data_IF_398935684312
#
_entry.id   IF_398935684312
#
_cell.length_a   1.000
_cell.length_b   1.000
_cell.length_c   1.000
_cell.angle_alpha   90.00
_cell.angle_beta   90.00
_cell.angle_gamma   90.00
#
_symmetry.space_group_name_H-M   'P 1'
#
loop_
_entity.id
_entity.type
_entity.pdbx_description
1 polymer ?
#
# COMPACT_ATOMS: atom_id res chain seq x y z
N UNK A 1 -4.22 15.28 10.06
CA UNK A 1 -5.38 14.63 11.44
C UNK A 1 -4.97 12.86 11.05
N UNK A 2 -4.55 12.16 11.40
CA UNK A 2 -4.15 10.86 11.07
C UNK A 2 -5.03 9.99 11.95
N UNK A 3 -6.55 9.78 11.98
CA UNK A 3 -6.58 8.30 12.21
C UNK A 3 -6.59 7.42 13.05
N UNK A 4 -6.64 7.39 13.77
CA UNK A 4 -6.41 5.88 15.05
C UNK A 4 -6.49 4.52 13.91
N UNK A 5 -5.29 3.85 13.37
CA UNK A 5 -5.36 2.71 12.83
C UNK A 5 -6.22 1.75 13.69
N UNK A 6 -7.24 1.39 12.78
CA UNK A 6 -7.95 0.16 13.26
C UNK A 6 -9.45 0.73 13.87
N UNK A 7 -9.91 2.27 13.98
CA UNK A 7 -10.89 3.03 13.98
C UNK A 7 -12.11 2.48 12.86
N UNK A 8 -13.50 2.91 13.72
CA UNK A 8 -14.08 2.78 12.32
C UNK A 8 -13.77 3.85 11.49
N UNK A 9 -13.34 4.76 11.58
CA UNK A 9 -13.00 5.78 10.66
C UNK A 9 -12.18 4.84 9.29
N UNK A 10 -11.11 4.57 9.70
CA UNK A 10 -10.31 3.85 9.12
C UNK A 10 -10.78 3.19 7.97
N UNK A 11 -11.70 1.93 8.59
CA UNK A 11 -12.19 0.90 7.92
C UNK A 11 -13.19 1.21 6.98
N UNK A 12 -13.82 2.69 7.41
CA UNK A 12 -15.17 2.97 6.25
C UNK A 12 -14.41 4.21 5.08
N UNK A 13 -13.45 4.35 5.50
CA UNK A 13 -12.22 4.77 4.13
C UNK A 13 -11.34 3.37 3.49
N UNK A 14 -11.51 2.61 4.06
CA UNK A 14 -10.78 1.18 3.68
C UNK A 14 -11.39 0.72 2.32
N UNK A 15 -12.99 0.77 2.61
CA UNK A 15 -13.83 0.04 1.78
C UNK A 15 -14.38 1.35 0.98
N UNK A 16 -14.08 2.58 1.09
CA UNK A 16 -14.71 3.46 -0.29
C UNK A 16 -13.40 3.62 -0.68
N UNK A 17 -11.92 3.41 -0.63
CA UNK A 17 -10.74 3.47 -1.43
C UNK A 17 -10.93 2.37 -2.35
N UNK A 18 -11.28 0.90 -1.59
CA UNK A 18 -11.44 -0.23 -2.75
C UNK A 18 -12.48 0.00 -3.62
N UNK A 19 -13.73 0.34 -2.87
CA UNK A 19 -14.72 0.54 -4.37
C UNK A 19 -14.40 1.39 -5.21
N UNK A 20 -13.97 2.69 -4.77
CA UNK A 20 -13.15 3.58 -5.87
C UNK A 20 -12.28 3.15 -6.68
N UNK A 21 -11.67 2.31 -6.27
CA UNK A 21 -10.20 1.51 -6.84
C UNK A 21 -10.80 0.48 -8.28
N UNK A 22 -12.28 -0.45 -7.36
CA UNK A 22 -12.88 -1.02 -8.55
C UNK A 22 -13.37 -0.82 -9.65
N UNK A 23 -14.28 0.54 -9.47
CA UNK A 23 -14.63 1.75 -10.20
C UNK A 23 -13.94 1.61 -11.25
N UNK A 24 -12.56 2.80 -10.80
CA UNK A 24 -11.94 3.22 -11.82
C UNK A 24 -10.63 1.62 -12.40
N UNK A 25 -10.67 0.80 -11.90
CA UNK A 25 -9.87 -0.11 -12.41
C UNK A 25 -11.02 -0.63 -14.05
N UNK A 26 -12.78 -1.14 -13.50
CA UNK A 26 -13.16 -1.26 -14.56
C UNK A 26 -13.64 -0.67 -15.46
N UNK A 27 -13.24 0.94 -15.23
CA UNK A 27 -13.02 1.93 -16.62
C UNK A 27 -12.65 1.72 -17.33
N UNK A 28 -11.25 1.66 -16.19
CA UNK A 28 -10.07 1.41 -17.16
C UNK A 28 -9.76 0.21 -17.93
N UNK A 29 -10.10 -0.89 -17.87
CA UNK A 29 -10.48 -1.71 -18.34
C UNK A 29 -11.58 -1.83 -19.93
N UNK A 30 -12.58 -1.48 -19.60
CA UNK A 30 -13.75 -0.53 -20.34
C UNK A 30 -12.81 0.42 -21.29
N UNK A 31 -11.92 1.63 -20.97
CA UNK A 31 -11.41 2.18 -21.62
C UNK A 31 -10.25 1.76 -22.93
N UNK A 32 -9.70 0.68 -22.41
CA UNK A 32 -8.56 -0.01 -22.97
C UNK A 32 -8.79 -1.23 -23.33
N UNK A 33 -10.09 -1.75 -23.85
CA UNK A 33 -10.93 -2.55 -24.62
C UNK A 33 -11.64 -1.67 -25.70
N UNK A 34 -12.00 -0.59 -25.84
CA UNK A 34 -11.92 0.16 -26.55
C UNK A 34 -11.07 1.18 -27.72
N UNK A 35 -9.73 1.02 -27.39
CA UNK A 35 -8.87 1.52 -27.85
C UNK A 35 -7.65 0.53 -27.27
N UNK A 36 -7.05 -0.54 -27.72
CA UNK A 36 -6.12 -1.13 -26.97
C UNK A 36 -4.43 -0.97 -27.33
N UNK A 37 -4.49 -0.38 -28.52
CA UNK A 37 -3.18 0.42 -29.13
C UNK A 37 -3.04 1.43 -28.66
N UNK A 38 -3.31 1.87 -27.88
CA UNK A 38 -3.06 3.18 -27.38
C UNK A 38 -3.31 3.38 -25.76
N UNK A 39 -4.24 2.42 -25.13
CA UNK A 39 -4.50 2.12 -24.04
C UNK A 39 -4.44 1.32 -22.90
N UNK A 40 -3.44 0.17 -23.57
CA UNK A 40 -3.07 -0.91 -22.76
C UNK A 40 -2.83 -0.87 -21.46
N UNK A 41 -2.17 0.06 -21.44
CA UNK A 41 -1.22 0.49 -20.21
C UNK A 41 -2.19 0.82 -19.30
N UNK A 42 -3.21 1.33 -19.22
CA UNK A 42 -4.66 1.42 -18.50
C UNK A 42 -5.13 -0.09 -17.87
N UNK A 43 -5.09 -1.11 -18.80
CA UNK A 43 -5.53 -2.15 -18.17
C UNK A 43 -4.37 -3.01 -17.06
N UNK A 44 -2.85 -2.74 -17.84
CA UNK A 44 -2.19 -3.22 -16.76
C UNK A 44 -1.92 -2.73 -15.25
N UNK A 45 -2.23 -1.26 -15.53
CA UNK A 45 -2.22 -0.86 -14.19
C UNK A 45 -2.98 -0.97 -13.45
N UNK A 46 -4.15 -0.99 -13.59
CA UNK A 46 -5.72 -1.18 -13.07
C UNK A 46 -5.59 -2.72 -12.56
N UNK A 47 -5.03 -3.40 -13.33
CA UNK A 47 -4.58 -4.86 -12.76
C UNK A 47 -4.07 -5.10 -11.80
N UNK A 48 -2.83 -4.11 -11.87
CA UNK A 48 -1.50 -3.66 -10.67
C UNK A 48 -2.50 -3.31 -9.60
N UNK A 49 -2.78 -2.56 -9.75
CA UNK A 49 -3.58 -1.26 -8.32
C UNK A 49 -4.63 -2.61 -8.13
N UNK A 50 -5.52 -3.41 -8.89
CA UNK A 50 -6.46 -3.86 -7.83
C UNK A 50 -5.65 -5.20 -7.40
N UNK A 51 -4.99 -5.96 -7.79
CA UNK A 51 -3.92 -7.04 -7.05
C UNK A 51 -3.39 -6.59 -5.59
N UNK A 52 -2.40 -5.76 -5.76
CA UNK A 52 -2.25 -5.13 -4.52
C UNK A 52 -2.84 -4.77 -3.72
N UNK A 53 -3.85 -3.96 -4.09
CA UNK A 53 -4.97 -3.38 -3.04
C UNK A 53 -5.60 -5.04 -2.45
N UNK A 54 -5.94 -5.16 -3.42
CA UNK A 54 -6.50 -7.41 -2.93
C UNK A 54 -5.69 -8.10 -1.70
N UNK A 55 -4.21 -7.87 -2.22
CA UNK A 55 -3.58 -8.57 -1.23
C UNK A 55 -3.15 -7.47 -0.08
N UNK A 56 -2.83 -6.31 -0.02
CA UNK A 56 -2.70 -5.77 1.42
C UNK A 56 -4.42 -5.72 1.95
N UNK A 57 -5.33 -5.63 1.25
CA UNK A 57 -6.63 -5.72 2.30
C UNK A 57 -6.78 -7.48 2.50
N UNK A 58 -6.68 -8.10 1.71
CA UNK A 58 -6.62 -9.66 2.31
C UNK A 58 -5.12 -9.95 3.86
N UNK A 59 -4.39 -9.40 3.50
CA UNK A 59 -3.28 -9.50 4.49
C UNK A 59 -3.27 -9.25 5.97
N UNK A 60 -4.20 -8.01 6.18
CA UNK A 60 -5.01 -7.73 7.92
C UNK A 60 -5.53 -8.65 8.89
N UNK A 61 -6.47 -9.87 7.46
CA UNK A 61 -7.15 -11.12 8.15
C UNK A 61 -6.23 -12.14 8.27
N UNK A 62 -4.83 -12.34 8.45
CA UNK A 62 -3.94 -13.42 8.57
C UNK A 62 -3.07 -12.52 9.64
N UNK A 63 -3.36 -14.22 10.15
CA UNK A 63 -2.46 -13.92 12.00
C UNK A 63 -1.02 -13.86 12.33
N UNK A 64 -0.89 -12.85 11.12
CA UNK A 64 0.97 -13.12 10.90
C UNK A 64 1.67 -11.76 11.53
N UNK A 65 2.33 -11.58 11.96
CA UNK A 65 3.41 -10.20 12.33
C UNK A 65 3.45 -9.28 11.09
N UNK A 66 4.22 -9.70 10.08
CA UNK A 66 4.16 -8.77 8.98
C UNK A 66 2.61 -8.24 8.32
N UNK A 67 1.57 -8.44 8.91
CA UNK A 67 0.20 -8.31 7.84
C UNK A 67 0.13 -7.04 8.05
N UNK A 68 0.85 -6.13 8.88
CA UNK A 68 0.32 -4.37 8.66
C UNK A 68 1.62 -3.40 7.60
N UNK A 69 2.83 -4.35 7.50
CA UNK A 69 3.73 -4.19 6.35
C UNK A 69 2.74 -4.27 5.34
N UNK A 70 2.33 -5.57 5.19
CA UNK A 70 1.52 -5.93 3.83
C UNK A 70 0.58 -5.21 3.51
N UNK A 71 -0.33 -4.85 4.57
CA UNK A 71 -1.42 -4.20 4.34
C UNK A 71 -1.17 -2.80 3.60
N UNK A 72 0.18 -1.78 4.53
CA UNK A 72 0.62 -0.48 3.88
C UNK A 72 0.78 -0.62 2.91
N UNK A 73 2.02 -1.71 2.39
CA UNK A 73 2.56 -1.69 1.19
C UNK A 73 1.31 -2.17 -0.54
N UNK A 74 0.80 -3.24 -0.04
CA UNK A 74 -0.23 -3.48 -0.60
C UNK A 74 -1.54 -2.15 -1.11
N UNK A 75 -1.81 -1.33 -0.29
CA UNK A 75 -2.71 -0.57 -0.14
C UNK A 75 -1.63 0.69 -0.94
N UNK A 76 -0.60 1.40 -0.14
CA UNK A 76 -0.07 2.08 -1.28
C UNK A 76 0.34 1.94 -2.29
N UNK A 77 1.06 0.42 -2.86
CA UNK A 77 1.19 0.34 -4.19
C UNK A 77 0.09 0.24 -5.06
N UNK A 78 -0.85 0.22 -4.70
CA UNK A 78 -2.56 0.55 -5.41
C UNK A 78 -2.57 1.60 -5.89
N UNK A 79 -2.36 3.00 -4.61
CA UNK A 79 -2.59 4.06 -5.05
C UNK A 79 -1.42 4.61 -6.15
N UNK A 80 -0.32 4.06 -5.81
CA UNK A 80 1.05 4.78 -6.79
C UNK A 80 0.62 4.22 -8.18
N UNK A 81 -0.08 3.26 -8.39
CA UNK A 81 -0.64 2.57 -9.94
C UNK A 81 -1.47 3.35 -10.14
N UNK A 82 -2.70 3.70 -9.17
CA UNK A 82 -3.65 4.27 -9.68
C UNK A 82 -2.67 5.91 -10.06
N UNK A 83 -2.70 6.62 -9.65
CA UNK A 83 -1.55 8.01 -9.61
C UNK A 83 -1.21 8.01 -11.10
N UNK A 84 -0.24 6.89 -11.50
CA UNK A 84 0.80 6.60 -12.61
C UNK A 84 -0.34 6.48 -13.66
N UNK A 85 -1.40 6.06 -13.82
CA UNK A 85 -2.46 5.67 -14.22
C UNK A 85 -3.07 7.05 -14.72
N UNK A 86 -3.14 7.70 -13.81
CA UNK A 86 -4.26 9.36 -14.08
C UNK A 86 -3.20 9.79 -14.73
N UNK A 87 -1.72 10.49 -14.43
CA UNK A 87 -0.87 10.89 -14.43
C UNK A 87 -0.55 10.67 -16.15
N UNK A 88 -0.18 9.48 -16.54
CA UNK A 88 0.10 8.72 -18.04
C UNK A 88 -0.95 9.31 -19.06
N UNK A 89 -2.27 9.26 -18.90
CA UNK A 89 -3.37 9.30 -19.54
C UNK A 89 -3.27 11.10 -19.74
N UNK A 90 -3.36 11.82 -18.28
CA UNK A 90 -4.52 13.06 -18.97
C UNK A 90 -2.71 14.32 -18.82
N UNK A 91 -1.94 13.53 -18.59
CA UNK A 91 -0.43 13.93 -18.22
C UNK A 91 -0.21 15.44 -19.18
N UNK A 92 -0.18 14.77 -20.19
CA UNK A 92 -0.39 16.11 -21.58
C UNK A 92 -1.23 17.05 -21.26
N UNK A 93 -2.71 16.55 -20.95
CA UNK A 93 -3.40 17.87 -20.80
C UNK A 93 -3.57 18.90 -19.97
N UNK A 94 -2.41 18.21 -18.89
CA UNK A 94 -2.44 19.40 -17.64
C UNK A 94 -1.10 20.53 -17.73
N UNK A 95 -1.65 21.55 -17.53
CA UNK A 95 -0.81 22.63 -17.89
C UNK A 95 0.83 22.88 -17.18
N UNK A 96 0.84 22.07 -16.00
CA UNK A 96 2.71 22.26 -15.13
C UNK A 96 2.96 20.78 -15.56
N UNK A 97 1.94 19.72 -15.97
CA UNK A 97 2.78 18.10 -16.49
C UNK A 97 2.95 17.99 -17.56
N UNK A 98 2.45 18.64 -18.82
CA UNK A 98 3.26 19.18 -20.00
C UNK A 98 4.31 19.26 -20.44
N UNK A 99 4.67 20.16 -19.13
CA UNK A 99 6.19 20.62 -19.82
C UNK A 99 7.62 19.08 -19.62
N UNK A 100 6.29 18.44 -18.88
CA UNK A 100 7.50 17.36 -18.36
C UNK A 100 7.75 15.92 -19.52
N UNK A 101 9.02 15.31 -19.70
CA UNK A 101 9.21 14.50 -20.66
C UNK A 101 7.71 13.14 -20.18
N UNK A 102 7.88 12.27 -21.46
CA UNK A 102 6.58 11.54 -20.67
C UNK A 102 6.97 10.61 -19.84
N UNK A 103 8.60 9.99 -19.91
CA UNK A 103 8.84 9.19 -18.85
C UNK A 103 8.82 10.00 -17.21
N UNK A 104 9.15 10.87 -17.30
CA UNK A 104 8.82 11.54 -15.67
C UNK A 104 7.07 11.30 -15.38
N UNK A 105 6.24 11.25 -16.26
CA UNK A 105 4.52 10.87 -15.76
C UNK A 105 4.53 9.50 -15.69
N UNK A 106 5.36 8.50 -15.72
CA UNK A 106 5.29 7.08 -14.94
C UNK A 106 5.66 6.96 -14.09
N UNK A 107 7.56 8.00 -13.99
CA UNK A 107 8.33 7.64 -12.78
C UNK A 107 7.90 8.43 -11.16
N UNK A 108 7.16 10.02 -11.68
CA UNK A 108 7.11 10.33 -10.92
C UNK A 108 5.73 9.90 -9.47
N UNK A 109 4.99 9.03 -9.38
CA UNK A 109 4.45 8.69 -8.26
C UNK A 109 5.07 7.71 -8.09
N UNK A 110 5.87 6.97 -8.35
CA UNK A 110 6.45 5.86 -7.69
C UNK A 110 8.02 6.32 -7.14
N UNK A 111 8.73 7.17 -7.72
CA UNK A 111 9.60 7.97 -7.16
C UNK A 111 9.10 8.56 -5.83
N UNK A 112 8.07 8.77 -5.50
CA UNK A 112 7.72 9.95 -4.38
C UNK A 112 7.13 8.72 -3.39
N UNK A 113 6.33 8.18 -3.63
CA UNK A 113 5.28 6.79 -2.90
C UNK A 113 5.96 5.84 -2.75
N UNK A 114 7.12 5.30 -3.31
CA UNK A 114 8.08 3.98 -3.15
C UNK A 114 8.91 4.59 -1.51
N UNK A 115 9.35 5.18 -1.72
CA UNK A 115 10.41 6.02 0.13
C UNK A 115 9.50 6.10 1.06
N UNK A 116 8.49 6.36 0.62
CA UNK A 116 6.92 6.88 2.09
C UNK A 116 6.86 5.33 2.20
N UNK A 117 6.63 4.76 1.51
CA UNK A 117 5.80 3.31 1.91
C UNK A 117 7.09 2.65 2.86
N UNK A 118 8.10 2.57 2.20
CA UNK A 118 9.30 1.51 2.66
C UNK A 118 9.94 2.70 4.19
N UNK A 119 9.58 4.01 4.34
CA UNK A 119 10.23 4.33 5.70
C UNK A 119 9.05 4.28 6.46
N UNK A 120 7.92 3.97 6.11
CA UNK A 120 6.81 3.52 7.15
C UNK A 120 6.69 2.02 7.68
N UNK A 121 7.08 1.48 6.27
CA UNK A 121 7.35 0.06 6.86
C UNK A 121 8.60 -0.54 7.46
N UNK A 122 10.07 0.23 7.10
CA UNK A 122 10.76 0.32 8.92
C UNK A 122 10.63 0.87 9.65
N UNK A 123 10.18 2.05 10.13
CA UNK A 123 9.47 2.21 11.07
C UNK A 123 8.54 1.41 12.33
N UNK A 124 7.50 0.48 11.18
CA UNK A 124 6.83 -0.43 11.89
C UNK A 124 7.79 -1.79 11.92
N UNK A 125 8.57 -1.89 11.57
CA UNK A 125 9.83 -2.78 12.18
C UNK A 125 10.69 -2.24 13.41
N UNK A 126 11.07 -1.37 13.32
CA UNK A 126 11.88 -0.81 14.41
C UNK A 126 11.25 -1.06 15.50
N UNK A 127 9.91 -0.36 15.94
CA UNK A 127 8.99 -0.89 16.86
C UNK A 127 8.71 -1.96 17.06
N UNK A 128 8.28 -2.65 16.31
CA UNK A 128 8.25 -4.08 16.53
C UNK A 128 9.58 -4.96 17.87
N UNK A 129 10.69 -4.78 17.17
CA UNK A 129 12.21 -5.22 17.84
C UNK A 129 12.27 -4.97 19.35
N UNK A 130 11.67 -3.13 19.63
CA UNK A 130 11.82 -3.13 21.30
C UNK A 130 10.69 -3.59 22.06
N UNK A 131 9.81 -3.89 21.45
CA UNK A 131 8.74 -4.33 21.70
C UNK A 131 8.50 -5.54 22.66
N UNK A 132 9.81 -6.71 22.36
CA UNK A 132 10.10 -7.76 22.86
C UNK A 132 10.76 -8.08 24.56
N UNK A 133 9.86 -8.19 24.88
CA UNK A 133 9.87 -8.23 27.38
C UNK A 133 10.92 -9.28 26.77
N UNK A 134 12.04 -8.51 27.72
CA UNK A 134 13.27 -9.30 28.20
C UNK A 134 12.32 -10.62 28.92
N UNK A 135 13.13 -11.56 28.38
CA UNK A 135 12.60 -13.04 28.99
C UNK A 135 13.06 -12.68 30.00
N UNK A 136 12.17 -13.00 31.01
CA UNK A 136 12.50 -13.26 32.77
C UNK A 136 13.29 -14.15 33.23
N UNK A 137 14.19 -14.12 33.44
CA UNK A 137 15.46 -15.09 33.76
C UNK A 137 14.54 -16.09 34.36
N UNK A 138 14.42 -17.43 34.52
CA UNK A 138 14.18 -18.24 35.19
C UNK A 138 14.46 -18.14 36.70
N UNK A 139 13.49 -17.53 37.78
CA UNK A 139 14.12 -17.92 39.27
C UNK A 139 14.80 -18.70 39.41
N UNK A 140 16.10 -19.08 39.96
CA UNK A 140 16.70 -19.83 40.81
C UNK A 140 15.49 -20.59 41.83
N UNK A 141 15.23 -21.85 41.19
CA UNK A 141 14.89 -22.11 42.38
C UNK A 141 16.16 -22.36 43.81
N UNK A 142 15.46 -21.68 45.00
CA UNK A 142 16.15 -21.67 46.21
C UNK A 142 16.21 -23.16 46.73
N UNK A 143 17.53 -24.04 46.54
CA UNK A 143 17.41 -25.30 47.22
C UNK A 143 17.50 -25.05 48.75
N UNK A 144 16.05 -25.84 49.17
CA UNK A 144 15.82 -25.98 50.68
C UNK A 144 17.33 -26.52 51.11
N UNK A 145 18.05 -26.27 52.33
CA UNK A 145 18.67 -26.87 53.03
C UNK A 145 18.70 -28.12 53.91
N UNK A 146 19.08 -29.25 53.65
CA UNK A 146 18.47 -30.45 54.14
C UNK A 146 18.55 -30.28 56.01
N UNK A 147 18.01 -30.81 56.66
CA UNK A 147 18.13 -30.95 58.16
C UNK A 147 18.70 -31.98 58.88
#
# INVERSE_FOLDING_TARGET
MLTRKGSRRHRRFGRAYVIALVLLGGTAAVLAGFDWAHRWHLAVLGVAALSSATIGYSAVRLARPARIAVHLSGMGVGYIAMLTAFYVDNGPRLPLWSLLPPLWLWLLPAAIGVPIIVRAVLRLRSRSGCAQPRRASPKRSASTPPK
#
